data_IF_639459143150
#
_entry.id   IF_639459143150
#
_cell.length_a   1.000
_cell.length_b   1.000
_cell.length_c   1.000
_cell.angle_alpha   90.00
_cell.angle_beta   90.00
_cell.angle_gamma   90.00
#
_symmetry.space_group_name_H-M   'P 1'
#
loop_
_entity.id
_entity.type
_entity.pdbx_description
1 polymer ?
#
# COMPACT_ATOMS: atom_id res chain seq x y z
N UNK A 1 50.38 34.17 26.63
CA UNK A 1 49.82 33.38 25.25
C UNK A 1 48.61 33.25 25.40
N UNK A 2 47.44 33.60 24.79
CA UNK A 2 46.53 34.30 23.74
C UNK A 2 46.49 33.01 23.05
N UNK A 3 45.14 32.77 23.08
CA UNK A 3 44.43 31.68 21.78
C UNK A 3 43.78 30.57 21.81
N UNK A 4 42.17 31.24 22.45
CA UNK A 4 41.23 31.15 21.44
C UNK A 4 40.75 30.19 20.00
N UNK A 5 40.10 29.04 20.61
CA UNK A 5 38.54 29.63 20.35
C UNK A 5 38.64 29.23 18.39
N UNK A 6 38.09 28.07 18.33
CA UNK A 6 37.73 28.00 17.11
C UNK A 6 37.07 26.61 16.58
N UNK A 7 35.89 26.80 16.01
CA UNK A 7 34.89 26.02 15.34
C UNK A 7 34.77 24.96 16.22
N UNK A 8 33.15 24.40 16.68
CA UNK A 8 32.07 24.40 15.88
C UNK A 8 32.23 23.80 14.42
N UNK A 9 32.47 22.59 14.32
CA UNK A 9 31.97 22.15 13.44
C UNK A 9 30.82 21.39 13.08
N UNK A 10 29.72 22.18 13.11
CA UNK A 10 28.13 22.32 12.56
C UNK A 10 28.14 21.18 12.04
N UNK A 11 28.34 19.43 11.86
CA UNK A 11 27.64 18.76 11.69
C UNK A 11 25.94 18.74 11.38
N UNK A 12 25.82 19.78 10.84
CA UNK A 12 24.29 19.70 10.39
C UNK A 12 24.36 18.69 9.31
N UNK A 13 24.14 17.45 9.87
CA UNK A 13 23.17 16.36 9.27
C UNK A 13 22.40 17.09 8.51
N UNK A 14 21.78 17.28 7.41
CA UNK A 14 20.74 17.34 7.13
C UNK A 14 19.79 16.58 6.81
N UNK A 15 19.29 16.08 8.01
CA UNK A 15 18.19 14.99 7.65
C UNK A 15 17.46 16.06 6.30
N UNK A 16 17.99 15.64 5.37
CA UNK A 16 17.06 15.66 4.11
C UNK A 16 15.65 14.91 4.67
N UNK A 17 14.63 15.73 4.65
CA UNK A 17 13.56 15.32 4.92
C UNK A 17 13.44 14.88 3.46
N UNK A 18 13.40 13.52 2.90
CA UNK A 18 12.92 13.01 1.69
C UNK A 18 11.23 12.66 2.21
N UNK A 19 10.39 13.56 1.23
CA UNK A 19 9.51 13.43 1.18
C UNK A 19 9.13 12.21 -0.09
N UNK A 20 9.20 11.51 0.24
CA UNK A 20 8.72 9.79 -0.62
C UNK A 20 7.28 10.37 -0.85
N UNK A 21 7.09 10.91 -2.39
CA UNK A 21 5.42 10.89 -2.29
C UNK A 21 5.00 9.29 -2.46
N UNK A 22 3.34 9.40 -1.62
CA UNK A 22 2.90 7.83 -1.75
C UNK A 22 2.47 8.05 -2.75
N UNK A 23 3.27 7.15 -3.63
CA UNK A 23 2.62 6.72 -5.19
C UNK A 23 2.02 5.57 -4.96
N UNK A 24 0.97 5.08 -5.90
CA UNK A 24 0.28 4.35 -5.98
C UNK A 24 1.15 3.00 -6.59
N UNK A 25 2.06 1.97 -6.02
CA UNK A 25 2.61 0.74 -6.45
C UNK A 25 2.17 0.35 -7.17
N UNK A 26 3.01 0.52 -8.82
CA UNK A 26 2.81 -0.91 -9.56
C UNK A 26 3.05 -2.24 -9.01
N UNK A 27 2.44 -3.22 -9.11
CA UNK A 27 2.91 -4.63 -8.64
C UNK A 27 2.83 -5.25 -10.03
N UNK A 28 3.94 -5.81 -10.52
CA UNK A 28 4.14 -7.07 -11.89
C UNK A 28 4.17 -8.30 -11.39
N UNK A 29 4.09 -9.08 -12.37
CA UNK A 29 4.62 -10.44 -12.22
C UNK A 29 5.63 -10.66 -11.29
N UNK A 30 6.70 -9.51 -11.37
CA UNK A 30 7.79 -10.01 -10.50
C UNK A 30 7.95 -9.74 -9.30
N UNK A 31 7.29 -8.12 -8.87
CA UNK A 31 7.29 -7.62 -8.15
C UNK A 31 6.19 -8.16 -6.83
N UNK A 32 5.18 -8.76 -7.29
CA UNK A 32 3.82 -8.75 -6.13
C UNK A 32 4.36 -9.46 -5.15
N UNK A 33 4.95 -10.89 -5.31
CA UNK A 33 4.98 -12.05 -4.30
C UNK A 33 6.03 -11.23 -3.08
N UNK A 34 7.00 -10.61 -3.61
CA UNK A 34 8.21 -9.90 -2.66
C UNK A 34 7.41 -8.74 -1.87
N UNK A 35 6.99 -8.15 -2.65
CA UNK A 35 6.26 -7.06 -1.69
C UNK A 35 5.41 -7.31 -0.56
N UNK A 36 4.15 -7.79 -0.97
CA UNK A 36 3.09 -8.16 -0.63
C UNK A 36 3.69 -9.06 0.84
N UNK A 37 5.08 -9.85 0.90
CA UNK A 37 5.49 -10.13 2.34
C UNK A 37 6.10 -9.45 3.44
N UNK A 38 6.25 -8.44 2.67
CA UNK A 38 7.05 -7.19 3.93
C UNK A 38 6.11 -7.09 4.92
N UNK A 39 6.87 -7.54 5.99
CA UNK A 39 6.57 -7.31 7.54
C UNK A 39 5.93 -6.22 7.91
N UNK A 40 4.73 -6.35 8.30
CA UNK A 40 4.33 -5.71 9.18
C UNK A 40 3.22 -4.42 8.41
N UNK A 41 3.30 -4.98 7.15
CA UNK A 41 3.26 -4.01 6.16
C UNK A 41 1.35 -4.45 5.73
N UNK A 42 0.60 -4.04 5.62
CA UNK A 42 -0.76 -4.04 4.90
C UNK A 42 -0.34 -3.70 3.38
N UNK A 43 -0.63 -4.62 2.56
CA UNK A 43 -1.10 -3.88 1.33
C UNK A 43 -2.82 -4.16 0.63
N UNK A 44 -3.21 -2.86 0.49
CA UNK A 44 -3.97 -2.86 -0.11
C UNK A 44 -4.34 -2.57 -1.50
N UNK A 45 -4.69 -3.70 -2.53
CA UNK A 45 -4.11 -3.70 -4.10
C UNK A 45 -5.54 -3.73 -4.69
N UNK A 46 -5.55 -3.00 -5.36
CA UNK A 46 -6.60 -3.02 -7.05
C UNK A 46 -5.94 -3.60 -8.01
N UNK A 47 -7.07 -4.79 -8.12
CA UNK A 47 -6.58 -5.66 -9.45
C UNK A 47 -7.74 -4.79 -10.68
N UNK A 48 -6.99 -4.52 -11.74
CA UNK A 48 -7.77 -3.67 -12.99
C UNK A 48 -7.23 -4.34 -14.15
N UNK A 49 -7.91 -4.12 -15.59
CA UNK A 49 -7.33 -3.89 -16.65
C UNK A 49 -7.83 -2.30 -17.42
N UNK A 50 -6.36 -2.06 -18.70
CA UNK A 50 -6.74 -0.14 -18.48
C UNK A 50 -7.48 -0.23 -19.74
N UNK A 51 -8.64 -1.18 -20.31
CA UNK A 51 -9.49 -0.89 -21.49
C UNK A 51 -11.00 -1.02 -20.25
N UNK A 52 -11.04 -1.26 -19.25
CA UNK A 52 -12.41 -1.49 -18.56
C UNK A 52 -12.78 -0.17 -18.01
N UNK A 53 -14.09 0.20 -18.64
CA UNK A 53 -14.51 2.10 -18.19
C UNK A 53 -15.00 1.85 -16.43
N UNK A 54 -15.32 0.85 -15.49
CA UNK A 54 -14.98 0.87 -14.47
C UNK A 54 -13.77 1.21 -13.93
N UNK A 55 -12.78 0.63 -14.21
CA UNK A 55 -11.28 0.70 -13.79
C UNK A 55 -11.14 2.43 -13.69
N UNK A 56 -11.51 2.88 -15.09
CA UNK A 56 -10.93 4.12 -15.10
C UNK A 56 -11.22 5.41 -14.10
N UNK A 57 -12.62 4.96 -13.69
CA UNK A 57 -13.30 5.64 -12.76
C UNK A 57 -12.95 5.33 -11.51
N UNK A 58 -12.31 4.50 -11.31
CA UNK A 58 -11.41 4.00 -9.87
C UNK A 58 -9.91 4.33 -9.63
N UNK A 59 -8.93 4.61 -11.33
CA UNK A 59 -7.72 5.33 -11.05
C UNK A 59 -7.73 5.93 -10.16
N UNK A 60 -8.58 7.12 -10.46
CA UNK A 60 -7.80 8.42 -9.88
C UNK A 60 -8.45 8.88 -8.38
N UNK A 61 -9.32 8.01 -8.13
CA UNK A 61 -9.86 7.68 -6.59
C UNK A 61 -8.82 6.86 -5.93
N UNK A 62 -7.90 6.01 -6.72
CA UNK A 62 -7.14 5.30 -6.03
C UNK A 62 -5.95 5.81 -6.38
N UNK A 63 -5.67 6.61 -6.84
CA UNK A 63 -4.33 7.78 -6.80
C UNK A 63 -4.88 8.89 -5.65
N UNK A 64 -5.81 8.96 -5.62
CA UNK A 64 -6.44 10.06 -4.11
C UNK A 64 -6.03 9.17 -3.07
N UNK A 65 -6.56 8.02 -2.91
CA UNK A 65 -6.74 7.11 -1.50
C UNK A 65 -5.13 7.09 -1.42
N UNK A 66 -4.16 6.63 -2.61
CA UNK A 66 -2.39 6.64 -1.85
C UNK A 66 -1.97 8.01 -1.11
N UNK A 67 -2.29 9.16 -1.97
CA UNK A 67 -1.55 10.69 -1.30
C UNK A 67 -2.78 10.67 -0.12
N UNK A 68 -4.40 9.99 0.52
CA UNK A 68 -4.32 10.61 1.56
C UNK A 68 -4.53 9.52 2.92
N UNK A 69 -3.61 8.18 2.69
CA UNK A 69 -2.96 7.43 3.52
C UNK A 69 -1.50 7.40 3.48
N UNK A 70 -0.40 9.20 3.07
CA UNK A 70 0.44 8.86 2.94
C UNK A 70 1.04 9.58 4.77
N UNK A 71 1.75 8.99 4.92
CA UNK A 71 2.23 8.56 6.31
C UNK A 71 1.26 8.01 7.38
N UNK A 72 0.99 6.62 6.82
CA UNK A 72 0.42 5.80 7.31
C UNK A 72 1.55 4.75 7.31
N UNK A 73 2.81 4.65 8.20
CA UNK A 73 4.00 3.66 7.92
C UNK A 73 3.39 1.99 7.88
N UNK A 74 2.18 1.97 8.19
CA UNK A 74 2.08 0.11 8.34
C UNK A 74 1.01 0.04 6.91
N UNK A 75 0.65 0.88 6.25
CA UNK A 75 -0.34 0.53 4.76
C UNK A 75 0.29 0.88 3.71
N UNK A 76 0.16 0.10 2.43
CA UNK A 76 0.66 0.37 0.55
C UNK A 76 -0.60 0.46 0.34
N UNK A 77 -0.50 1.21 -0.72
CA UNK A 77 -1.27 1.32 -1.81
C UNK A 77 -0.78 0.89 -2.71
N UNK A 78 -1.15 -0.53 -3.80
CA UNK A 78 -0.92 -0.58 -5.21
C UNK A 78 -1.80 -1.42 -6.28
N UNK A 79 -1.06 -1.35 -7.46
CA UNK A 79 -2.43 -1.46 -8.22
C UNK A 79 -1.23 -2.64 -9.37
N UNK A 80 -2.37 -3.86 -9.55
CA UNK A 80 -1.61 -4.59 -10.49
C UNK A 80 -2.85 -4.65 -11.82
N UNK A 81 -2.01 -4.44 -13.03
CA UNK A 81 -2.85 -4.79 -14.65
C UNK A 81 -2.97 -6.06 -14.57
N UNK A 82 -3.72 -6.77 -14.81
CA UNK A 82 -3.99 -8.01 -15.03
C UNK A 82 -3.97 -7.92 -16.56
N UNK A 83 -3.74 -7.37 -17.33
CA UNK A 83 -3.55 -7.64 -19.09
C UNK A 83 -1.49 -7.80 -19.01
N UNK A 84 -1.02 -7.60 -18.08
CA UNK A 84 0.13 -8.02 -18.23
C UNK A 84 0.56 -8.61 -17.32
N UNK A 85 -0.15 -9.30 -16.06
CA UNK A 85 0.37 -9.85 -15.10
C UNK A 85 -0.63 -10.85 -14.84
N UNK A 86 -1.23 -11.49 -15.80
CA UNK A 86 -2.34 -12.32 -15.74
C UNK A 86 -1.72 -13.33 -14.89
N UNK A 87 -0.67 -14.32 -14.75
CA UNK A 87 -0.40 -15.22 -13.39
C UNK A 87 -0.75 -14.70 -11.79
N UNK A 88 -0.51 -13.34 -11.85
CA UNK A 88 -0.89 -12.66 -10.57
C UNK A 88 -2.32 -13.00 -10.72
N UNK A 89 -3.12 -12.17 -11.32
CA UNK A 89 -4.28 -12.18 -10.98
C UNK A 89 -5.22 -13.71 -11.28
N UNK A 90 -4.37 -14.56 -11.90
CA UNK A 90 -5.03 -15.82 -12.12
C UNK A 90 -4.79 -16.52 -10.72
N UNK A 91 -3.68 -16.17 -9.64
CA UNK A 91 -3.69 -16.82 -8.37
C UNK A 91 -4.27 -16.11 -7.04
N UNK A 92 -4.35 -14.98 -7.28
CA UNK A 92 -5.02 -13.83 -6.63
C UNK A 92 -6.50 -13.85 -6.81
N UNK A 93 -7.03 -14.72 -7.69
CA UNK A 93 -8.44 -15.67 -7.70
C UNK A 93 -9.51 -14.20 -8.42
N UNK A 94 -8.74 -13.59 -9.64
CA UNK A 94 -9.55 -12.46 -9.82
C UNK A 94 -10.50 -13.27 -11.03
N UNK A 95 -11.70 -12.97 -10.94
CA UNK A 95 -12.63 -12.98 -11.91
C UNK A 95 -13.20 -11.47 -12.50
N UNK A 96 -13.39 -11.04 -11.98
CA UNK A 96 -13.68 -8.96 -12.44
C UNK A 96 -13.12 -7.60 -12.03
N UNK A 97 -13.18 -6.93 -12.90
CA UNK A 97 -12.39 -5.76 -12.47
C UNK A 97 -13.86 -4.53 -12.33
N UNK A 98 -13.48 -3.62 -11.51
CA UNK A 98 -11.85 -3.73 -10.54
C UNK A 98 -12.37 -4.74 -9.11
N UNK A 99 -11.54 -5.46 -8.96
CA UNK A 99 -11.35 -6.11 -7.28
C UNK A 99 -10.81 -5.60 -6.80
N UNK A 100 -10.74 -5.16 -5.22
CA UNK A 100 -9.70 -5.19 -4.32
C UNK A 100 -9.59 -6.09 -3.34
N UNK A 101 -8.56 -5.85 -3.32
CA UNK A 101 -8.28 -7.33 -2.02
C UNK A 101 -6.81 -6.64 -1.14
N UNK A 102 -7.18 -6.99 0.13
CA UNK A 102 -5.96 -6.92 1.20
C UNK A 102 -4.95 -7.94 1.76
N UNK A 103 -3.58 -7.74 1.63
CA UNK A 103 -2.53 -8.61 1.67
C UNK A 103 -1.80 -8.33 2.82
N UNK A 104 -1.61 -9.24 3.57
CA UNK A 104 -0.38 -9.20 4.94
C UNK A 104 0.28 -10.62 4.94
N UNK A 105 1.23 -10.18 5.39
CA UNK A 105 2.79 -11.02 5.54
C UNK A 105 2.90 -12.08 4.52
N UNK A 106 2.08 -12.12 3.17
CA UNK A 106 2.20 -12.98 1.70
C UNK A 106 1.30 -13.23 1.77
N UNK A 107 0.06 -13.57 2.51
CA UNK A 107 -1.17 -14.18 2.32
C UNK A 107 -2.69 -13.22 2.06
N UNK A 108 -3.40 -13.57 1.55
CA UNK A 108 -4.82 -12.95 1.16
C UNK A 108 -5.56 -12.80 2.64
N UNK A 109 -5.77 -11.73 2.69
CA UNK A 109 -6.20 -11.50 3.91
C UNK A 109 -7.87 -11.36 3.80
N UNK A 110 -8.68 -10.49 3.21
CA UNK A 110 -9.80 -9.85 2.73
C UNK A 110 -10.08 -9.31 1.43
N UNK A 111 -11.15 -9.89 0.51
CA UNK A 111 -11.55 -9.13 -0.45
C UNK A 111 -12.62 -7.29 -0.12
N UNK A 112 -11.82 -7.00 -0.55
CA UNK A 112 -13.28 -5.21 -0.50
C UNK A 112 -14.51 -5.45 -0.97
N UNK A 113 -15.36 -5.54 -0.21
CA UNK A 113 -17.17 -5.49 -1.21
C UNK A 113 -17.68 -4.23 -0.69
N UNK A 114 -17.16 -2.99 -0.50
CA UNK A 114 -17.27 -1.97 0.16
C UNK A 114 -17.32 -0.41 -0.58
N UNK A 115 -17.97 0.69 -0.65
CA UNK A 115 -18.44 2.13 -1.19
C UNK A 115 -16.89 2.28 -1.48
N UNK A 116 -16.80 2.86 -3.02
CA UNK A 116 -15.11 3.26 -3.52
C UNK A 116 -14.90 4.81 -3.55
N UNK A 117 -15.96 5.68 -2.94
CA UNK A 117 -15.19 6.63 -2.79
C UNK A 117 -14.05 6.65 -1.66
N UNK A 118 -13.29 7.66 -1.82
CA UNK A 118 -11.94 7.83 -1.47
C UNK A 118 -12.33 7.35 -0.17
N UNK A 119 -13.15 8.10 1.01
CA UNK A 119 -13.25 8.27 2.36
C UNK A 119 -13.44 6.71 2.95
N UNK A 120 -14.49 6.12 2.17
CA UNK A 120 -15.31 4.49 2.97
C UNK A 120 -13.64 3.63 2.40
N UNK A 121 -13.20 3.77 1.21
CA UNK A 121 -11.80 3.26 1.56
C UNK A 121 -10.53 3.41 2.56
N UNK A 122 -10.68 4.37 2.81
CA UNK A 122 -9.43 5.29 3.56
C UNK A 122 -9.98 4.88 4.71
N UNK A 123 -11.22 4.79 5.49
CA UNK A 123 -11.28 4.38 6.81
C UNK A 123 -11.68 2.81 6.85
N UNK A 124 -11.39 2.47 5.77
CA UNK A 124 -11.14 0.63 5.88
C UNK A 124 -10.34 0.42 6.25
N UNK A 125 -9.10 1.39 5.08
CA UNK A 125 -7.49 0.69 5.55
C UNK A 125 -6.91 0.96 7.34
N UNK A 126 -7.14 2.36 7.11
CA UNK A 126 -6.94 2.52 8.87
C UNK A 126 -7.59 2.01 9.89
N UNK A 127 -8.70 1.57 9.58
CA UNK A 127 -9.46 0.12 10.68
C UNK A 127 -8.63 -0.74 10.68
N UNK A 128 -7.90 -1.30 9.75
CA UNK A 128 -6.85 -2.67 9.12
C UNK A 128 -5.88 -2.33 9.89
N UNK A 129 -5.09 -1.09 9.68
CA UNK A 129 -3.84 -1.03 10.04
C UNK A 129 -4.18 -0.89 11.95
N UNK A 130 -5.11 -0.22 12.13
CA UNK A 130 -4.95 -0.46 13.26
C UNK A 130 -5.41 -1.60 14.15
N UNK A 131 -6.07 -3.03 13.70
CA UNK A 131 -6.07 -4.01 14.74
C UNK A 131 -4.80 -4.90 13.69
N UNK A 132 -4.02 -4.19 13.03
CA UNK A 132 -2.55 -4.84 12.78
C UNK A 132 -1.45 -4.07 13.90
N UNK A 133 -1.57 -2.95 14.15
CA UNK A 133 -1.22 -2.36 15.23
C UNK A 133 -1.56 -3.22 16.60
N UNK A 134 -2.35 -3.49 16.77
CA UNK A 134 -3.36 -4.48 17.84
C UNK A 134 -2.61 -5.83 17.84
N UNK A 135 -2.10 -6.43 17.42
CA UNK A 135 -2.08 -7.90 17.15
C UNK A 135 -3.23 -8.78 16.52
N UNK A 136 -4.28 -7.99 16.18
CA UNK A 136 -5.72 -8.73 16.26
C UNK A 136 -5.65 -9.32 14.99
N UNK A 137 -5.35 -9.10 13.66
CA UNK A 137 -4.63 -9.48 12.38
C UNK A 137 -4.10 -10.67 12.21
N UNK A 138 -3.33 -11.04 12.96
CA UNK A 138 -2.53 -11.69 12.96
C UNK A 138 -3.07 -13.28 13.13
N UNK A 139 -3.81 -13.24 14.39
CA UNK A 139 -5.10 -14.00 15.01
C UNK A 139 -5.83 -14.64 14.01
N UNK A 140 -6.54 -13.40 13.38
CA UNK A 140 -7.45 -14.05 12.09
C UNK A 140 -6.91 -14.19 11.13
N UNK A 141 -5.84 -14.19 10.93
CA UNK A 141 -5.25 -15.06 9.13
C UNK A 141 -4.45 -16.53 10.12
N UNK A 142 -4.36 -16.59 11.21
CA UNK A 142 -4.12 -18.14 11.67
C UNK A 142 -5.59 -18.81 11.73
N UNK A 143 -6.37 -18.25 11.84
CA UNK A 143 -8.03 -19.05 12.00
C UNK A 143 -8.36 -19.27 10.97
N UNK A 144 -7.71 -19.24 9.09
CA UNK A 144 -8.40 -19.45 8.01
C UNK A 144 -7.84 -20.64 7.27
#
# INVERSE_FOLDING_TARGET
MKGKWWFLSFFFIGLGIYSTSADVIHLTGDTFTDKIKEKDTLWFVQFCVPWCKHCKKIELLWEELGRAVEGEDAVEIAKVDCSTSKPVCTKADIHSYPTFKLFYNGEEYEKYTGPRDVESLKVYVEDKAEKLARGELDNDVASL
#
